data_IF_838738850841
#
_entry.id   IF_838738850841
#
_cell.length_a   1.000
_cell.length_b   1.000
_cell.length_c   1.000
_cell.angle_alpha   90.00
_cell.angle_beta   90.00
_cell.angle_gamma   90.00
#
_symmetry.space_group_name_H-M   'P 1'
#
loop_
_entity.id
_entity.type
_entity.pdbx_description
1 polymer ?
#
# COMPACT_ATOMS: atom_id res chain seq x y z
N UNK A 1 13.31 16.47 7.61
CA UNK A 1 12.39 16.88 8.86
C UNK A 1 10.94 18.10 8.74
N UNK A 2 11.36 18.83 8.15
CA UNK A 2 10.15 20.48 8.31
C UNK A 2 9.80 19.98 6.64
N UNK A 3 10.46 19.37 5.73
CA UNK A 3 9.91 18.90 4.47
C UNK A 3 9.08 17.42 4.75
N UNK A 4 9.35 16.74 5.43
CA UNK A 4 8.47 15.42 5.73
C UNK A 4 7.03 16.03 6.46
N UNK A 5 7.60 16.64 7.54
CA UNK A 5 5.93 16.89 8.19
C UNK A 5 5.47 18.38 7.36
N UNK A 6 6.05 18.89 6.11
CA UNK A 6 5.45 19.57 5.16
C UNK A 6 4.75 18.88 4.10
N UNK A 7 5.11 17.51 3.51
CA UNK A 7 4.74 16.66 3.05
C UNK A 7 3.33 15.31 3.66
N UNK A 8 3.70 15.21 4.64
CA UNK A 8 2.62 14.25 5.85
C UNK A 8 1.41 15.63 6.20
N UNK A 9 1.65 17.19 5.95
CA UNK A 9 0.78 17.81 6.72
C UNK A 9 -0.42 18.12 5.05
N UNK A 10 0.59 17.80 3.57
CA UNK A 10 -0.36 17.97 2.61
C UNK A 10 -1.14 16.27 2.22
N UNK A 11 -0.26 15.34 2.97
CA UNK A 11 -1.06 14.38 3.12
C UNK A 11 -2.37 14.31 3.63
N UNK A 12 -1.87 14.92 4.96
CA UNK A 12 -3.46 14.99 6.08
C UNK A 12 -4.18 15.83 5.89
N UNK A 13 -3.76 16.79 5.26
CA UNK A 13 -4.83 18.10 4.60
C UNK A 13 -5.77 17.61 3.45
N UNK A 14 -5.00 16.68 2.70
CA UNK A 14 -5.84 16.25 1.54
C UNK A 14 -6.52 15.05 2.26
N UNK A 15 -6.58 14.01 3.11
CA UNK A 15 -7.52 13.39 3.90
C UNK A 15 -8.50 13.88 4.89
N UNK A 16 -7.96 14.69 5.20
CA UNK A 16 -8.82 16.00 5.87
C UNK A 16 -10.12 16.99 4.83
N UNK A 17 -9.54 17.08 3.78
CA UNK A 17 -10.22 17.26 2.60
C UNK A 17 -11.19 16.36 2.02
N UNK A 18 -10.52 15.61 2.09
CA UNK A 18 -11.32 14.17 1.08
C UNK A 18 -12.60 13.58 2.05
N UNK A 19 -11.92 13.64 3.02
CA UNK A 19 -13.19 13.02 4.23
C UNK A 19 -14.08 14.35 4.43
N UNK A 20 -14.05 15.76 4.37
CA UNK A 20 -14.69 16.89 4.12
C UNK A 20 -16.06 17.08 3.44
N UNK A 21 -14.92 16.55 1.91
CA UNK A 21 -15.46 16.60 0.37
C UNK A 21 -16.34 15.30 0.50
N UNK A 22 -16.04 14.00 1.35
CA UNK A 22 -16.54 12.98 0.74
C UNK A 22 -18.56 13.30 1.13
N UNK A 23 -18.78 13.80 2.30
CA UNK A 23 -20.33 14.14 2.19
C UNK A 23 -20.46 15.05 0.60
N UNK A 24 -19.98 15.95 0.04
CA UNK A 24 -20.35 16.42 -0.87
C UNK A 24 -20.62 15.66 -2.14
N UNK A 25 -19.75 14.54 -2.44
CA UNK A 25 -19.35 13.73 -3.38
C UNK A 25 -20.37 12.86 -3.61
N UNK A 26 -20.61 11.98 -2.40
CA UNK A 26 -21.21 11.30 -1.81
C UNK A 26 -22.85 11.26 -1.24
N UNK A 27 -23.10 12.81 -0.80
CA UNK A 27 -24.39 13.00 -0.78
C UNK A 27 -25.60 13.10 -1.97
N UNK A 28 -24.48 13.16 -2.79
CA UNK A 28 -24.98 13.24 -4.26
C UNK A 28 -25.72 11.61 -5.07
N UNK A 29 -25.36 10.80 -3.87
CA UNK A 29 -25.94 8.93 -3.54
C UNK A 29 -26.57 8.44 -2.45
N UNK A 30 -26.53 9.41 -1.43
CA UNK A 30 -27.02 9.51 -0.43
C UNK A 30 -28.35 10.14 -0.50
N UNK A 31 -29.22 9.44 -1.30
CA UNK A 31 -30.54 9.98 -1.20
C UNK A 31 -31.49 9.96 -0.60
N UNK A 32 -31.92 11.00 -0.05
CA UNK A 32 -33.22 11.13 1.47
C UNK A 32 -33.74 10.54 1.59
N UNK A 33 -34.00 9.08 2.09
CA UNK A 33 -35.34 8.10 1.66
C UNK A 33 -36.46 8.51 2.43
N UNK A 34 -36.49 9.93 3.46
CA UNK A 34 -37.73 10.09 4.01
C UNK A 34 -38.42 11.21 2.61
N UNK A 35 -37.93 11.67 1.94
CA UNK A 35 -38.62 12.82 1.08
C UNK A 35 -39.33 11.98 -0.13
N UNK A 36 -39.79 10.88 -0.26
CA UNK A 36 -40.26 9.67 -1.45
C UNK A 36 -41.29 8.93 -0.91
N UNK A 37 -41.23 8.66 0.39
CA UNK A 37 -42.92 8.09 0.60
C UNK A 37 -43.83 8.71 0.79
N UNK A 38 -44.83 8.35 0.29
CA UNK A 38 -46.39 8.15 0.26
C UNK A 38 -46.80 6.50 -0.10
N UNK A 39 -47.67 6.14 1.06
CA UNK A 39 -48.07 4.92 1.49
C UNK A 39 -49.30 4.15 0.41
N UNK A 40 -48.84 2.91 0.67
CA UNK A 40 -49.42 2.00 -0.75
C UNK A 40 -49.20 2.12 -2.15
N UNK A 41 -48.15 1.51 -2.77
CA UNK A 41 -47.86 1.51 -4.30
C UNK A 41 -48.39 0.48 -4.97
N UNK A 42 -49.21 0.17 -5.53
CA UNK A 42 -49.78 -0.56 -6.50
C UNK A 42 -50.19 0.18 -7.41
N UNK A 43 -50.63 -0.06 -8.76
CA UNK A 43 -50.81 0.72 -9.90
C UNK A 43 -49.80 1.95 -10.34
N UNK A 44 -49.87 2.95 -9.30
CA UNK A 44 -49.41 4.82 -9.67
C UNK A 44 -47.98 4.67 -9.92
N UNK A 45 -46.73 3.42 -9.61
CA UNK A 45 -45.83 3.49 -10.48
C UNK A 45 -45.41 3.64 -12.03
N UNK A 46 -46.02 2.88 -12.61
CA UNK A 46 -46.28 2.51 -13.91
C UNK A 46 -47.03 3.62 -14.30
N UNK A 47 -47.76 4.47 -14.24
CA UNK A 47 -48.19 5.89 -14.30
C UNK A 47 -47.23 7.18 -14.15
N UNK A 48 -46.53 6.94 -13.32
CA UNK A 48 -45.81 7.88 -13.30
C UNK A 48 -44.31 7.54 -13.98
N UNK A 49 -43.67 6.39 -14.38
CA UNK A 49 -42.40 6.11 -15.18
C UNK A 49 -43.34 6.43 -16.67
N UNK A 50 -44.25 6.47 -17.58
CA UNK A 50 -45.33 6.48 -18.47
C UNK A 50 -45.10 8.24 -18.83
N UNK A 51 -46.08 8.85 -17.44
CA UNK A 51 -46.18 10.72 -17.82
C UNK A 51 -44.38 11.43 -17.51
N UNK A 52 -43.29 10.55 -17.15
CA UNK A 52 -42.11 11.49 -16.90
C UNK A 52 -41.52 11.06 -18.80
N UNK A 53 -41.52 10.06 -19.53
CA UNK A 53 -40.91 10.09 -20.93
C UNK A 53 -41.81 10.09 -21.74
N UNK A 54 -43.10 11.09 -21.74
CA UNK A 54 -43.44 11.75 -23.00
C UNK A 54 -42.90 12.85 -23.44
N UNK A 55 -41.61 13.18 -23.15
CA UNK A 55 -40.45 14.50 -24.14
C UNK A 55 -39.92 13.76 -25.41
N UNK A 56 -40.78 14.21 -26.27
CA UNK A 56 -39.77 14.04 -27.77
C UNK A 56 -40.38 13.22 -28.30
N UNK A 57 -41.62 13.16 -29.49
CA UNK A 57 -41.87 12.56 -30.81
C UNK A 57 -41.78 10.76 -30.80
N UNK A 58 -41.33 10.23 -29.97
CA UNK A 58 -41.20 8.64 -29.96
C UNK A 58 -41.95 8.05 -28.88
N UNK A 59 -42.94 7.14 -29.30
CA UNK A 59 -43.30 6.59 -28.23
C UNK A 59 -43.04 5.36 -27.62
N UNK A 60 -43.38 5.53 -26.20
CA UNK A 60 -42.72 5.13 -25.20
C UNK A 60 -43.75 3.69 -25.39
N UNK A 61 -43.22 2.25 -25.00
CA UNK A 61 -43.66 0.60 -25.09
C UNK A 61 -43.43 0.53 -24.07
N UNK A 62 -44.46 0.05 -22.98
CA UNK A 62 -43.69 -1.30 -21.99
C UNK A 62 -43.85 -2.38 -22.52
N UNK A 63 -42.45 -3.31 -21.74
CA UNK A 63 -42.50 -4.68 -22.23
C UNK A 63 -42.48 -5.06 -21.42
N UNK A 64 -42.81 -6.15 -20.92
CA UNK A 64 -43.20 -7.25 -20.05
C UNK A 64 -41.80 -8.64 -20.16
N UNK A 65 -41.19 -8.55 -19.56
CA UNK A 65 -40.18 -9.68 -19.85
C UNK A 65 -40.80 -11.23 -18.56
N UNK A 66 -40.53 -12.20 -19.06
CA UNK A 66 -40.89 -13.07 -17.86
C UNK A 66 -40.23 -14.44 -18.38
N UNK A 67 -40.69 -15.58 -17.45
CA UNK A 67 -40.25 -16.76 -17.36
C UNK A 67 -38.24 -16.73 -17.12
N UNK A 68 -37.90 -18.25 -16.86
CA UNK A 68 -36.09 -18.11 -16.85
C UNK A 68 -35.54 -17.18 -17.56
N UNK A 69 -34.51 -16.90 -16.99
CA UNK A 69 -33.40 -15.87 -17.87
C UNK A 69 -34.10 -14.56 -18.12
N UNK A 70 -34.67 -13.57 -17.13
CA UNK A 70 -35.21 -12.55 -17.48
C UNK A 70 -34.35 -11.49 -18.12
N UNK A 71 -32.77 -11.53 -17.11
CA UNK A 71 -31.48 -10.79 -16.93
C UNK A 71 -31.08 -10.82 -18.60
N UNK A 72 -31.28 -12.19 -19.37
CA UNK A 72 -30.06 -12.07 -20.39
C UNK A 72 -31.40 -11.69 -21.78
N UNK A 73 -32.88 -11.95 -21.50
CA UNK A 73 -33.51 -11.29 -22.36
C UNK A 73 -33.86 -9.80 -22.47
N UNK A 74 -33.73 -9.37 -21.06
CA UNK A 74 -33.66 -7.70 -21.30
C UNK A 74 -32.00 -7.31 -21.78
N UNK A 75 -31.28 -8.10 -21.90
CA UNK A 75 -30.11 -7.52 -22.08
C UNK A 75 -30.20 -7.75 -24.22
N UNK A 76 -30.70 -8.87 -24.70
CA UNK A 76 -31.40 -9.11 -25.89
C UNK A 76 -32.02 -8.16 -26.27
N UNK A 77 -33.19 -7.60 -25.66
CA UNK A 77 -34.10 -6.81 -26.03
C UNK A 77 -33.10 -5.15 -26.35
N UNK A 78 -32.45 -4.96 -25.16
CA UNK A 78 -31.39 -3.77 -25.51
C UNK A 78 -30.37 -3.71 -26.37
N UNK A 79 -30.05 -5.02 -27.11
CA UNK A 79 -29.17 -5.40 -28.39
C UNK A 79 -30.27 -4.97 -29.49
N UNK A 80 -31.53 -5.53 -29.49
CA UNK A 80 -32.25 -5.52 -30.49
C UNK A 80 -32.91 -3.84 -31.09
N UNK A 81 -33.11 -3.25 -29.56
CA UNK A 81 -33.92 -2.10 -29.68
C UNK A 81 -32.95 -1.03 -28.47
N UNK A 82 -32.05 -0.10 -28.97
CA UNK A 82 -30.20 0.56 -28.60
C UNK A 82 -31.15 1.77 -27.33
N UNK A 83 -32.43 2.45 -27.39
CA UNK A 83 -33.20 2.58 -27.04
C UNK A 83 -33.71 1.93 -25.57
N UNK A 84 -33.68 1.07 -25.10
CA UNK A 84 -34.83 0.38 -24.44
C UNK A 84 -34.00 0.91 -22.91
N UNK A 85 -35.06 1.60 -21.70
CA UNK A 85 -34.74 1.36 -20.43
C UNK A 85 -35.42 0.23 -19.79
N UNK A 86 -34.66 -0.22 -19.39
CA UNK A 86 -34.47 -1.84 -18.25
C UNK A 86 -33.90 -1.76 -17.13
N UNK A 87 -34.29 -2.47 -16.30
CA UNK A 87 -33.68 -2.50 -14.70
C UNK A 87 -32.13 -2.72 -15.32
N UNK A 88 -31.84 -3.89 -16.13
CA UNK A 88 -30.18 -3.94 -16.55
C UNK A 88 -29.32 -3.02 -17.29
N UNK A 89 -30.52 -1.93 -17.68
CA UNK A 89 -29.72 -1.02 -18.17
C UNK A 89 -29.24 0.21 -17.81
N UNK A 90 -30.43 0.67 -16.88
CA UNK A 90 -30.04 1.62 -15.66
C UNK A 90 -28.82 1.20 -15.17
N UNK A 91 -29.10 -0.42 -14.55
CA UNK A 91 -27.75 -1.18 -13.59
C UNK A 91 -26.12 -1.07 -14.55
N UNK A 92 -25.91 -1.08 -15.80
CA UNK A 92 -25.09 -0.70 -16.77
C UNK A 92 -24.43 0.54 -16.23
N UNK A 93 -25.31 1.33 -16.43
CA UNK A 93 -25.50 2.65 -16.65
C UNK A 93 -24.82 3.02 -15.13
N UNK A 94 -24.95 3.01 -13.94
CA UNK A 94 -24.76 3.03 -12.76
C UNK A 94 -23.45 2.68 -12.45
N UNK A 95 -23.23 1.37 -13.14
CA UNK A 95 -21.64 1.01 -12.47
C UNK A 95 -20.56 1.84 -13.76
N UNK A 96 -20.92 1.87 -14.81
CA UNK A 96 -20.52 2.99 -15.58
C UNK A 96 -19.93 4.11 -14.68
N UNK A 97 -20.87 4.50 -14.49
CA UNK A 97 -20.68 5.78 -13.89
C UNK A 97 -19.49 5.83 -12.16
N UNK A 98 -20.00 4.77 -11.65
CA UNK A 98 -19.29 3.91 -10.60
C UNK A 98 -17.64 3.91 -10.95
N UNK A 99 -17.65 3.29 -11.70
CA UNK A 99 -16.67 2.68 -12.12
C UNK A 99 -15.47 4.15 -12.77
N UNK A 100 -15.92 4.92 -13.73
CA UNK A 100 -15.57 6.11 -13.97
C UNK A 100 -15.09 7.00 -12.79
N UNK A 101 -16.21 7.28 -11.76
CA UNK A 101 -15.66 7.58 -10.50
C UNK A 101 -14.47 7.15 -9.67
N UNK A 102 -14.40 5.81 -9.27
CA UNK A 102 -14.05 5.00 -8.87
C UNK A 102 -12.17 5.54 -9.41
N UNK A 103 -12.03 4.94 -10.43
CA UNK A 103 -10.83 5.28 -11.86
C UNK A 103 -10.26 6.62 -11.54
N UNK A 104 -11.36 7.36 -11.82
CA UNK A 104 -10.45 9.25 -11.26
C UNK A 104 -10.15 9.50 -9.79
N UNK A 105 -10.76 8.51 -9.04
CA UNK A 105 -10.42 8.89 -7.51
C UNK A 105 -9.13 8.31 -7.45
N UNK A 106 -9.17 6.99 -7.61
CA UNK A 106 -7.90 5.98 -8.01
C UNK A 106 -6.83 6.80 -8.12
N UNK A 107 -6.98 6.73 -9.55
CA UNK A 107 -5.45 7.53 -10.23
C UNK A 107 -5.45 9.15 -9.54
N UNK A 108 -6.32 9.90 -9.07
CA UNK A 108 -5.52 10.86 -8.25
C UNK A 108 -4.84 10.47 -7.16
N UNK A 109 -5.45 9.75 -6.61
CA UNK A 109 -4.46 9.74 -5.31
C UNK A 109 -3.49 8.99 -5.48
N UNK A 110 -3.17 7.54 -6.49
CA UNK A 110 -2.46 6.80 -6.70
C UNK A 110 -1.20 7.62 -7.04
N UNK A 111 -1.15 8.88 -8.06
CA UNK A 111 -0.35 9.88 -8.89
C UNK A 111 0.02 10.55 -7.26
N UNK A 112 -0.57 11.12 -6.58
CA UNK A 112 -0.28 11.98 -5.76
C UNK A 112 0.57 11.43 -4.59
N UNK A 113 0.32 10.02 -4.58
CA UNK A 113 1.16 8.92 -3.11
C UNK A 113 2.61 8.75 -4.37
N UNK A 114 2.64 8.37 -5.66
CA UNK A 114 3.63 7.91 -6.11
C UNK A 114 4.79 9.48 -5.88
N UNK A 115 4.53 10.63 -6.16
CA UNK A 115 4.81 11.63 -6.02
C UNK A 115 5.79 11.82 -4.41
N UNK A 116 5.07 11.47 -3.07
CA UNK A 116 5.35 11.09 -2.17
C UNK A 116 6.47 10.01 -2.16
N UNK A 117 5.81 8.65 -2.40
CA UNK A 117 7.08 7.86 -2.46
C UNK A 117 8.67 7.85 -2.87
N UNK A 118 8.38 8.85 -4.16
CA UNK A 118 9.42 8.98 -5.04
C UNK A 118 10.30 9.83 -4.11
N UNK A 119 9.58 10.72 -3.36
CA UNK A 119 10.41 12.02 -1.99
C UNK A 119 10.95 10.72 -1.33
N UNK A 120 10.12 9.98 -0.90
CA UNK A 120 10.80 9.33 0.36
C UNK A 120 12.04 7.90 -0.22
N UNK A 121 11.68 8.01 -1.67
CA UNK A 121 12.98 6.70 -2.18
C UNK A 121 13.79 7.58 -1.98
N UNK A 122 14.43 8.91 -2.95
CA UNK A 122 14.87 9.53 -3.41
C UNK A 122 16.06 10.24 -1.42
N UNK A 123 15.05 10.42 -0.81
CA UNK A 123 15.97 11.18 0.40
C UNK A 123 16.16 10.25 1.28
N UNK A 124 16.07 8.60 1.40
CA UNK A 124 16.47 7.89 2.08
C UNK A 124 17.80 7.14 1.09
N UNK A 125 17.76 7.16 -0.09
CA UNK A 125 18.81 6.56 -0.96
C UNK A 125 20.27 6.75 -0.58
N UNK A 126 20.35 8.12 -0.37
CA UNK A 126 21.65 8.52 -0.03
C UNK A 126 21.72 8.49 1.84
N UNK A 127 20.97 8.35 2.48
CA UNK A 127 21.40 7.54 3.66
C UNK A 127 21.31 6.43 3.90
N UNK A 128 21.28 5.63 3.11
CA UNK A 128 21.40 3.96 3.14
C UNK A 128 22.70 3.85 2.23
N UNK A 129 23.53 4.76 1.34
CA UNK A 129 24.81 4.37 0.93
C UNK A 129 25.61 5.26 1.71
N UNK A 130 25.18 6.28 2.54
CA UNK A 130 26.37 6.90 4.04
C UNK A 130 26.21 5.65 4.84
N UNK A 131 24.93 4.94 4.93
CA UNK A 131 25.14 3.65 6.49
C UNK A 131 25.62 2.91 5.64
N UNK A 132 25.64 2.54 4.53
CA UNK A 132 26.42 1.24 4.50
C UNK A 132 27.99 2.07 4.16
N UNK A 133 28.40 2.17 3.74
CA UNK A 133 29.88 3.15 3.87
C UNK A 133 30.23 2.67 4.83
N UNK A 134 29.42 3.23 6.16
CA UNK A 134 30.09 2.95 7.35
C UNK A 134 30.17 1.83 8.02
N UNK A 135 28.81 0.86 8.02
CA UNK A 135 28.88 -0.49 8.19
C UNK A 135 29.72 -1.04 7.61
N UNK A 136 30.43 -1.49 6.04
CA UNK A 136 31.11 -1.62 5.34
C UNK A 136 32.84 -1.28 6.34
N UNK A 137 33.12 0.21 6.86
CA UNK A 137 34.56 0.56 7.27
C UNK A 137 34.18 0.26 8.67
N UNK A 138 33.10 -0.24 8.97
CA UNK A 138 33.17 -0.74 10.85
C UNK A 138 32.82 -2.39 10.33
N UNK A 139 32.79 -2.97 10.02
CA UNK A 139 33.48 -4.61 9.44
C UNK A 139 34.86 -4.81 9.13
N UNK A 140 35.08 -4.25 8.33
CA UNK A 140 36.79 -3.94 8.31
C UNK A 140 37.45 -3.73 9.14
N UNK A 141 37.12 -2.59 10.37
CA UNK A 141 37.92 -2.12 11.36
C UNK A 141 37.52 -3.34 12.36
N UNK A 142 36.58 -3.93 12.52
CA UNK A 142 36.52 -5.20 13.51
C UNK A 142 37.13 -6.46 12.91
N UNK A 143 37.66 -7.11 11.64
CA UNK A 143 38.04 -7.90 11.15
C UNK A 143 39.52 -7.61 11.54
N UNK A 144 39.89 -5.85 11.44
CA UNK A 144 41.46 -6.10 11.50
C UNK A 144 41.97 -5.77 13.27
N UNK A 145 40.47 -5.56 14.17
CA UNK A 145 40.38 -5.20 15.33
C UNK A 145 40.93 -7.39 15.84
N UNK A 146 40.19 -8.18 15.65
CA UNK A 146 40.43 -9.81 15.24
C UNK A 146 41.63 -10.22 15.01
N UNK A 147 42.23 -9.54 14.07
CA UNK A 147 43.75 -10.46 13.02
C UNK A 147 44.74 -9.68 14.41
N UNK A 148 44.95 -8.10 15.03
CA UNK A 148 45.49 -7.98 15.99
C UNK A 148 45.56 -8.31 16.58
N UNK A 149 44.47 -8.79 17.62
CA UNK A 149 44.18 -9.45 18.99
C UNK A 149 45.12 -10.90 18.55
N UNK A 150 44.66 -11.41 17.62
CA UNK A 150 45.20 -13.13 17.23
C UNK A 150 46.29 -12.93 17.04
N UNK A 151 46.93 -11.76 16.04
CA UNK A 151 49.01 -11.72 15.88
C UNK A 151 49.56 -11.31 17.39
N UNK A 152 48.92 -10.31 18.49
CA UNK A 152 49.67 -10.07 19.46
C UNK A 152 49.29 -11.64 20.49
N UNK A 153 48.25 -11.50 21.71
CA UNK A 153 47.50 -12.16 22.64
C UNK A 153 47.52 -13.60 22.01
N UNK A 154 46.92 -14.07 20.99
CA UNK A 154 46.83 -15.16 20.34
C UNK A 154 48.65 -16.01 20.19
N UNK A 155 49.14 -15.08 19.39
CA UNK A 155 50.68 -15.78 19.18
C UNK A 155 51.27 -15.66 20.43
N UNK A 156 51.21 -15.41 21.52
CA UNK A 156 51.45 -15.02 22.58
C UNK A 156 51.14 -16.37 23.39
N UNK A 157 49.54 -16.55 23.27
CA UNK A 157 49.19 -17.85 23.83
C UNK A 157 49.61 -19.43 23.81
N UNK A 158 50.03 -19.20 22.22
CA UNK A 158 50.05 -20.25 21.32
C UNK A 158 51.30 -20.49 21.29
N UNK A 159 52.17 -19.45 21.72
CA UNK A 159 53.94 -19.90 21.26
C UNK A 159 54.23 -20.06 20.19
N UNK A 160 53.78 -19.99 19.31
CA UNK A 160 53.69 -20.16 17.73
C UNK A 160 53.34 -19.20 16.74
N UNK A 161 54.59 -18.90 15.81
CA UNK A 161 54.34 -17.90 15.26
C UNK A 161 53.92 -18.57 13.62
N UNK A 162 53.11 -17.65 13.25
CA UNK A 162 52.48 -18.05 11.32
C UNK A 162 53.23 -17.44 10.57
N UNK A 163 54.09 -16.50 10.59
CA UNK A 163 54.54 -15.66 9.90
C UNK A 163 55.53 -14.64 10.42
N UNK A 164 56.79 -14.26 9.85
CA UNK A 164 57.54 -13.60 10.08
C UNK A 164 57.64 -12.13 10.89
N UNK A 165 56.07 -11.88 11.13
CA UNK A 165 55.76 -10.53 11.33
C UNK A 165 55.28 -11.05 13.22
N UNK A 166 54.58 -12.28 12.91
CA UNK A 166 54.51 -12.82 14.50
C UNK A 166 55.46 -13.70 15.09
N UNK A 167 56.40 -13.80 13.76
CA UNK A 167 58.01 -14.20 15.00
C UNK A 167 58.29 -13.45 15.03
N UNK A 168 58.62 -11.56 14.41
CA UNK A 168 59.51 -11.06 15.18
C UNK A 168 58.64 -10.30 16.96
N UNK A 169 57.31 -10.56 16.92
CA UNK A 169 56.57 -10.09 17.90
C UNK A 169 56.96 -11.30 19.08
N UNK A 170 56.92 -12.33 18.70
CA UNK A 170 56.76 -13.02 19.71
C UNK A 170 58.24 -13.59 20.07
N UNK A 171 59.73 -13.17 19.57
CA UNK A 171 61.07 -12.68 20.01
C UNK A 171 60.93 -11.76 21.00
N UNK A 172 60.19 -10.53 20.75
CA UNK A 172 60.08 -9.34 21.30
C UNK A 172 58.75 -9.51 23.01
N UNK A 173 58.01 -10.30 22.64
CA UNK A 173 57.25 -10.63 23.40
C UNK A 173 58.31 -11.68 25.04
N UNK A 174 58.87 -12.59 24.42
CA UNK A 174 59.54 -13.21 25.13
C UNK A 174 60.83 -12.21 26.03
N UNK A 175 61.16 -11.43 25.19
CA UNK A 175 61.97 -10.80 25.94
C UNK A 175 61.49 -9.68 27.13
N UNK A 176 60.31 -9.34 26.67
CA UNK A 176 59.84 -8.31 27.45
C UNK A 176 58.84 -8.84 28.73
N UNK A 177 58.39 -10.59 28.77
CA UNK A 177 57.68 -10.95 29.55
C UNK A 177 58.95 -10.94 30.89
N UNK A 178 59.87 -11.31 30.81
CA UNK A 178 61.06 -11.75 31.56
C UNK A 178 60.82 -10.50 32.52
N UNK A 179 60.42 -8.91 32.17
CA UNK A 179 60.76 -7.57 32.95
C UNK A 179 59.21 -7.32 33.52
N UNK A 180 58.09 -7.34 32.64
CA UNK A 180 57.14 -6.72 32.69
C UNK A 180 55.89 -8.06 32.49
N UNK A 181 54.75 -7.04 33.51
CA UNK A 181 53.63 -8.11 33.23
C UNK A 181 53.08 -8.92 31.91
N UNK A 182 52.20 -9.84 31.87
CA UNK A 182 51.95 -9.89 30.72
C UNK A 182 51.40 -9.04 29.73
N UNK A 183 50.32 -8.25 29.99
CA UNK A 183 49.79 -7.14 29.12
C UNK A 183 50.21 -6.15 28.66
N UNK A 184 51.94 -5.91 29.94
CA UNK A 184 52.30 -4.80 29.22
C UNK A 184 53.50 -5.21 28.15
N UNK A 185 54.19 -6.58 28.65
CA UNK A 185 54.50 -7.16 27.69
C UNK A 185 54.13 -7.64 26.13
N UNK A 186 52.62 -7.63 25.78
CA UNK A 186 51.79 -7.70 24.83
C UNK A 186 52.18 -6.59 24.26
N UNK A 187 51.85 -5.20 25.01
CA UNK A 187 51.35 -3.66 24.19
C UNK A 187 52.78 -3.16 23.96
N UNK A 188 54.01 -3.63 24.22
CA UNK A 188 55.74 -3.32 23.86
C UNK A 188 55.85 -3.97 23.10
N UNK A 189 55.54 -5.08 22.91
CA UNK A 189 55.98 -5.70 21.71
C UNK A 189 55.00 -5.79 20.79
N UNK A 190 53.85 -5.41 21.07
CA UNK A 190 52.93 -5.28 19.37
C UNK A 190 53.14 -3.41 18.98
N UNK A 191 53.56 -2.82 19.88
CA UNK A 191 54.52 -1.48 19.13
C UNK A 191 55.25 -1.38 18.59
N UNK A 192 56.59 -2.67 18.73
CA UNK A 192 57.69 -2.51 17.72
C UNK A 192 57.34 -3.31 16.63
N UNK A 193 55.99 -4.04 16.62
CA UNK A 193 56.01 -4.95 15.34
C UNK A 193 55.07 -4.70 14.59
N UNK A 194 53.99 -4.13 15.29
CA UNK A 194 52.78 -3.52 13.93
C UNK A 194 52.93 -1.93 14.28
N UNK A 195 54.01 -1.30 14.62
CA UNK A 195 53.74 0.02 14.94
C UNK A 195 52.86 0.46 16.13
N UNK A 196 52.73 2.08 16.61
CA UNK A 196 51.80 2.55 17.45
C UNK A 196 50.22 1.81 17.94
N UNK A 197 50.06 0.83 18.23
CA UNK A 197 49.16 0.00 18.22
C UNK A 197 48.39 -0.58 19.61
N UNK A 198 49.42 -0.31 20.45
CA UNK A 198 49.57 -0.20 22.16
C UNK A 198 48.08 0.53 22.86
N UNK A 199 47.76 1.51 21.77
CA UNK A 199 46.38 2.38 22.18
C UNK A 199 44.98 1.56 22.05
N UNK A 200 45.42 0.65 21.26
CA UNK A 200 44.38 -0.12 20.92
C UNK A 200 43.92 -1.32 21.81
N UNK A 201 44.85 -1.62 22.03
CA UNK A 201 44.80 -2.76 23.36
C UNK A 201 44.83 -1.92 24.58
N UNK A 202 44.60 -1.12 25.31
CA UNK A 202 44.42 -1.02 26.43
C UNK A 202 43.52 -1.02 27.22
N UNK A 203 42.43 -1.39 26.66
CA UNK A 203 41.07 -2.21 27.27
C UNK A 203 41.11 -3.58 27.55
N UNK A 204 42.49 -4.48 26.60
CA UNK A 204 42.65 -6.29 26.53
C UNK A 204 43.88 -6.35 27.47
N UNK A 205 43.08 -7.59 27.88
CA UNK A 205 44.09 -8.37 28.96
C UNK A 205 44.27 -9.04 28.75
N UNK A 206 44.72 -10.70 29.16
CA UNK A 206 45.56 -11.93 28.83
C UNK A 206 43.76 -12.60 28.99
N UNK A 207 43.32 -12.21 30.16
CA UNK A 207 41.74 -13.51 30.80
C UNK A 207 40.20 -13.20 29.67
N UNK A 208 40.82 -11.88 28.94
CA UNK A 208 39.98 -11.51 27.86
C UNK A 208 39.91 -11.09 26.56
N UNK A 209 41.00 -10.96 25.94
CA UNK A 209 41.38 -11.29 25.00
C UNK A 209 40.68 -12.03 23.85
N UNK A 210 40.52 -13.44 24.19
CA UNK A 210 39.46 -14.11 22.87
C UNK A 210 38.10 -14.02 23.01
N UNK A 211 37.57 -12.77 23.75
CA UNK A 211 36.24 -12.58 24.23
C UNK A 211 35.63 -11.19 22.73
N UNK A 212 34.26 -11.68 22.65
CA UNK A 212 33.89 -10.77 21.79
C UNK A 212 33.91 -9.40 22.01
N UNK A 213 33.99 -8.86 23.46
CA UNK A 213 34.15 -7.59 24.02
C UNK A 213 35.53 -7.04 23.86
N UNK A 214 36.16 -7.82 23.96
CA UNK A 214 38.09 -7.44 23.26
C UNK A 214 37.93 -7.19 22.11
N UNK A 215 37.62 -8.19 20.52
CA UNK A 215 37.04 -7.18 19.94
C UNK A 215 36.35 -6.12 19.19
N UNK A 216 35.40 -6.01 19.96
CA UNK A 216 34.63 -4.86 20.25
C UNK A 216 35.14 -3.55 20.63
N UNK A 217 36.11 -3.72 21.51
CA UNK A 217 37.13 -2.51 21.95
C UNK A 217 37.97 -2.04 21.80
N UNK A 218 38.58 -3.19 20.94
CA UNK A 218 39.38 -2.82 20.13
C UNK A 218 38.70 -2.07 18.49
N UNK A 219 37.60 -2.24 18.22
CA UNK A 219 37.09 -2.09 16.51
C UNK A 219 36.78 -0.88 16.90
N UNK A 220 36.43 -0.11 18.42
CA UNK A 220 35.78 0.83 18.82
C UNK A 220 37.41 1.70 18.73
N UNK A 221 37.91 1.53 19.49
CA UNK A 221 39.54 2.52 19.68
C UNK A 221 39.67 2.37 18.12
N UNK A 222 40.72 1.57 17.39
CA UNK A 222 40.69 1.74 15.83
C UNK A 222 39.86 2.43 15.20
N UNK A 223 38.45 2.92 15.39
CA UNK A 223 37.62 3.83 14.78
C UNK A 223 37.49 5.16 15.40
N UNK A 224 37.37 5.14 16.65
CA UNK A 224 37.75 6.32 17.66
C UNK A 224 38.68 7.52 16.84
N UNK A 225 39.77 7.20 16.20
CA UNK A 225 40.83 8.10 15.52
C UNK A 225 39.94 8.92 14.69
N UNK A 226 38.73 8.37 13.98
CA UNK A 226 38.25 9.57 12.78
C UNK A 226 36.98 9.43 13.09
N UNK A 227 36.13 8.46 13.53
CA UNK A 227 34.58 8.41 14.10
C UNK A 227 34.23 9.13 15.69
N UNK A 228 33.22 9.97 15.87
CA UNK A 228 32.34 9.56 16.92
C UNK A 228 31.97 8.37 17.49
N UNK A 229 31.54 8.52 18.52
CA UNK A 229 30.91 7.76 19.66
C UNK A 229 29.73 7.10 18.90
N UNK A 230 28.65 8.00 19.09
CA UNK A 230 27.76 8.29 18.19
C UNK A 230 27.30 7.37 16.57
N UNK A 231 28.66 7.78 15.88
CA UNK A 231 28.75 7.16 14.53
C UNK A 231 28.92 5.82 14.62
N UNK A 232 29.94 5.30 15.80
CA UNK A 232 30.05 3.75 16.17
C UNK A 232 29.41 3.01 16.57
N UNK A 233 28.37 3.51 17.26
CA UNK A 233 27.59 2.99 17.85
C UNK A 233 26.13 2.88 16.58
N UNK A 234 25.57 3.55 15.87
CA UNK A 234 25.16 3.73 14.50
C UNK A 234 25.37 2.50 13.69
N UNK A 235 26.47 2.56 13.58
CA UNK A 235 27.71 1.55 12.46
C UNK A 235 27.59 -0.26 13.21
N UNK A 236 27.61 -0.34 14.12
CA UNK A 236 27.38 -1.77 15.07
C UNK A 236 26.15 -1.61 15.22
N UNK A 237 25.35 -1.29 15.78
CA UNK A 237 24.15 -1.12 15.44
C UNK A 237 23.29 -1.71 14.18
N UNK A 238 23.42 -0.85 12.91
CA UNK A 238 23.02 -0.73 11.30
C UNK A 238 24.27 -2.15 11.03
N UNK A 239 24.78 -3.13 10.95
CA UNK A 239 25.90 -3.67 11.01
C UNK A 239 25.32 -5.15 11.64
N UNK A 240 24.49 -5.03 12.51
CA UNK A 240 24.47 -6.33 13.21
C UNK A 240 22.67 -6.62 12.59
N UNK A 241 21.59 -5.98 12.25
CA UNK A 241 20.71 -5.78 11.97
C UNK A 241 20.12 -5.53 10.31
N UNK A 242 21.16 -4.89 9.70
CA UNK A 242 21.45 -4.40 8.49
C UNK A 242 20.60 -3.23 8.23
N UNK A 243 21.41 -2.32 6.98
CA UNK A 243 20.93 -0.77 6.99
C UNK A 243 19.38 -0.40 6.66
N UNK A 244 19.04 -1.68 5.97
CA UNK A 244 17.86 -1.50 5.32
C UNK A 244 16.81 -1.38 6.63
N UNK A 245 16.79 -2.28 7.33
CA UNK A 245 15.91 -2.35 8.66
C UNK A 245 16.16 -1.80 9.96
N UNK A 246 17.75 -1.42 10.10
CA UNK A 246 18.03 -0.24 10.64
C UNK A 246 17.40 1.46 10.38
N UNK A 247 17.25 1.09 9.23
CA UNK A 247 16.66 3.01 8.62
C UNK A 247 14.74 2.40 9.38
N UNK A 248 14.15 1.66 8.42
CA UNK A 248 13.07 1.11 8.81
C UNK A 248 12.46 1.56 9.96
N UNK A 249 13.36 0.85 11.22
CA UNK A 249 12.92 0.91 12.37
C UNK A 249 13.03 2.57 13.28
N UNK A 250 13.94 2.89 12.42
CA UNK A 250 14.22 4.55 12.60
C UNK A 250 13.30 5.32 12.23
N UNK A 251 12.25 4.75 11.10
CA UNK A 251 11.43 5.70 10.61
C UNK A 251 9.67 5.71 11.12
N UNK A 252 10.01 4.29 10.85
CA UNK A 252 8.28 3.75 10.83
C UNK A 252 7.52 4.44 12.16
N UNK A 253 8.34 4.79 13.27
CA UNK A 253 7.43 5.79 14.28
C UNK A 253 7.32 7.03 13.46
N UNK A 254 7.82 7.73 13.09
CA UNK A 254 8.08 8.95 12.35
C UNK A 254 6.90 9.18 11.06
N UNK A 255 6.64 7.76 10.35
CA UNK A 255 5.83 7.97 9.46
C UNK A 255 4.59 7.54 9.19
N UNK A 256 3.55 8.42 8.87
CA UNK A 256 1.95 8.39 8.80
C UNK A 256 1.54 6.91 8.53
N UNK A 257 0.69 6.65 9.05
CA UNK A 257 0.39 5.49 9.39
C UNK A 257 -0.20 4.85 8.03
N UNK A 258 -0.91 5.93 7.56
CA UNK A 258 -1.00 5.38 5.72
C UNK A 258 0.24 5.10 4.91
N UNK A 259 1.43 5.29 4.95
CA UNK A 259 2.64 5.07 4.66
C UNK A 259 3.25 3.89 4.81
N UNK A 260 3.03 3.86 6.54
CA UNK A 260 3.75 2.81 6.77
C UNK A 260 3.85 1.06 6.60
N UNK A 261 2.85 0.80 5.16
CA UNK A 261 2.67 -0.45 5.24
C UNK A 261 3.66 -0.47 4.32
N UNK A 262 3.55 0.68 3.16
CA UNK A 262 4.26 0.85 2.16
C UNK A 262 5.67 1.11 2.37
N UNK A 263 6.60 1.76 3.52
CA UNK A 263 7.63 2.10 4.02
C UNK A 263 8.88 0.79 3.33
N UNK A 264 8.72 0.05 3.77
CA UNK A 264 9.66 -1.24 3.56
C UNK A 264 9.71 -1.24 2.28
N UNK A 265 9.07 -0.73 0.98
CA UNK A 265 9.37 -1.30 -0.29
C UNK A 265 10.13 0.62 -0.62
N UNK A 266 9.86 1.33 -0.19
CA UNK A 266 10.19 3.16 -0.31
C UNK A 266 11.53 2.99 0.47
N UNK A 267 11.94 2.90 1.18
CA UNK A 267 13.77 3.09 1.71
C UNK A 267 14.31 2.45 1.08
N UNK A 268 15.30 3.17 1.06
CA UNK A 268 16.86 2.77 -0.22
C UNK A 268 16.56 2.69 -0.94
N UNK A 269 16.19 4.10 -1.82
CA UNK A 269 15.52 4.08 -3.24
C UNK A 269 15.02 2.86 -3.88
N UNK A 270 14.14 2.07 -3.06
CA UNK A 270 13.63 0.83 -2.88
C UNK A 270 12.17 0.96 -4.44
N UNK A 271 11.63 0.01 -4.24
CA UNK A 271 10.10 0.08 -5.63
C UNK A 271 9.20 0.81 -5.14
N UNK A 272 9.37 1.68 -5.88
CA UNK A 272 8.58 2.96 -6.11
C UNK A 272 7.11 2.16 -6.82
N UNK A 273 7.36 1.56 -7.95
CA UNK A 273 6.46 1.56 -8.50
C UNK A 273 5.60 -0.07 -8.00
N UNK A 274 5.97 -0.98 -7.31
CA UNK A 274 5.48 -1.61 -6.46
C UNK A 274 4.55 -0.93 -5.58
N UNK A 275 5.46 0.02 -4.37
CA UNK A 275 4.40 0.38 -3.62
C UNK A 275 3.06 0.62 -3.89
N UNK A 276 3.17 1.62 -5.17
CA UNK A 276 2.27 2.66 -5.94
C UNK A 276 1.43 1.46 -6.16
N UNK A 277 1.69 0.22 -6.58
CA UNK A 277 0.79 -0.77 -7.23
C UNK A 277 0.28 -1.35 -5.61
N UNK A 278 1.01 -1.42 -4.66
CA UNK A 278 0.31 -1.88 -3.68
C UNK A 278 -1.11 -0.90 -3.28
N UNK A 279 -0.69 0.40 -2.97
CA UNK A 279 -1.43 1.30 -2.36
C UNK A 279 -2.51 1.35 -3.40
N UNK A 280 -2.22 1.36 -4.87
CA UNK A 280 -4.02 1.48 -5.27
C UNK A 280 -4.87 -0.14 -5.01
N UNK A 281 -3.97 -0.95 -5.01
CA UNK A 281 -4.71 -2.60 -5.10
C UNK A 281 -5.72 -2.03 -3.41
N UNK A 282 -5.06 -1.61 -2.30
CA UNK A 282 -5.26 -0.92 -0.62
C UNK A 282 -6.48 0.19 -0.94
N UNK A 283 -6.52 0.91 -1.47
CA UNK A 283 -7.56 2.05 -2.07
C UNK A 283 -9.09 1.54 -2.83
N UNK A 284 -8.36 0.95 -3.82
CA UNK A 284 -9.88 0.12 -4.37
C UNK A 284 -10.70 -0.83 -3.39
N UNK A 285 -9.63 -1.84 -3.00
CA UNK A 285 -10.29 -2.19 -1.73
C UNK A 285 -10.77 -2.08 -0.51
N UNK A 286 -10.29 -0.72 -0.21
CA UNK A 286 -10.87 -0.22 0.99
C UNK A 286 -12.04 1.00 0.60
N UNK A 287 -11.90 1.32 -1.00
CA UNK A 287 -13.39 2.37 -1.76
C UNK A 287 -14.22 1.03 -1.75
N UNK A 288 -14.22 -0.13 -2.79
CA UNK A 288 -15.04 -0.54 -2.71
C UNK A 288 -15.84 -1.64 -1.30
N UNK A 289 -14.89 -1.52 -0.20
CA UNK A 289 -15.56 -2.39 0.87
C UNK A 289 -16.47 -0.97 1.68
N UNK A 290 -15.91 0.02 1.58
CA UNK A 290 -17.05 1.68 2.51
C UNK A 290 -17.82 1.84 1.26
N UNK A 291 -17.72 2.03 0.03
CA UNK A 291 -18.62 2.17 -0.93
C UNK A 291 -19.25 1.23 -2.33
N UNK A 292 -19.97 0.19 -1.85
CA UNK A 292 -19.95 -1.24 -2.66
C UNK A 292 -20.24 -0.81 -3.71
N UNK A 293 -20.39 -1.52 -5.17
CA UNK A 293 -20.98 -1.49 -6.67
C UNK A 293 -22.25 -1.09 -6.38
N UNK A 294 -23.15 -0.54 -6.90
CA UNK A 294 -25.00 -0.51 -7.19
C UNK A 294 -24.86 -2.18 -8.03
N UNK A 295 -26.33 -2.46 -7.00
CA UNK A 295 -26.92 -3.67 -7.39
C UNK A 295 -28.34 -3.29 -8.03
N UNK A 296 -29.33 -4.06 -8.57
CA UNK A 296 -30.29 -4.11 -8.76
C UNK A 296 -31.10 -3.33 -7.69
N UNK A 297 -31.02 -3.74 -6.58
CA UNK A 297 -31.42 -3.61 -5.27
C UNK A 297 -31.42 -2.91 -4.85
N UNK A 298 -30.04 -1.86 -4.64
CA UNK A 298 -29.71 -0.58 -4.89
C UNK A 298 -29.67 0.76 -4.88
N UNK A 299 -30.93 0.63 -6.56
CA UNK A 299 -30.89 1.52 -7.33
C UNK A 299 -32.71 1.37 -7.31
N UNK A 300 -33.46 2.68 -6.75
CA UNK A 300 -34.72 2.44 -6.27
C UNK A 300 -35.33 2.51 -7.37
N UNK A 301 -34.93 3.51 -9.06
CA UNK A 301 -35.56 2.84 -10.06
C UNK A 301 -35.44 1.40 -11.12
N UNK A 302 -34.35 0.80 -10.70
CA UNK A 302 -34.44 -0.26 -11.12
C UNK A 302 -34.63 -1.52 -10.38
N UNK A 303 -34.69 -1.12 -8.88
CA UNK A 303 -35.44 -1.99 -8.05
C UNK A 303 -37.37 -2.43 -8.59
N UNK A 304 -37.68 -1.22 -8.84
CA UNK A 304 -39.07 -0.98 -9.10
C UNK A 304 -39.35 -1.70 -10.63
N UNK A 305 -38.25 -1.72 -11.18
CA UNK A 305 -38.54 -2.32 -13.18
C UNK A 305 -38.63 -3.87 -12.55
N UNK A 306 -38.34 -4.82 -11.74
CA UNK A 306 -37.92 -6.18 -11.39
C UNK A 306 -39.04 -6.99 -10.11
N UNK A 307 -39.74 -7.69 -10.16
CA UNK A 307 -40.50 -8.75 -9.29
C UNK A 307 -39.61 -9.89 -9.29
N UNK A 308 -39.18 -10.00 -7.72
CA UNK A 308 -39.05 -11.30 -7.39
C UNK A 308 -38.18 -12.30 -8.64
N UNK A 309 -37.61 -11.28 -9.07
CA UNK A 309 -36.70 -12.29 -10.02
C UNK A 309 -37.28 -12.99 -11.34
N UNK A 310 -38.75 -12.99 -11.46
CA UNK A 310 -39.52 -13.43 -12.05
C UNK A 310 -40.10 -13.05 -13.45
N UNK A 311 -40.42 -11.62 -12.83
CA UNK A 311 -40.67 -10.92 -13.93
C UNK A 311 -39.55 -9.09 -14.44
N UNK A 312 -39.92 -8.67 -15.15
CA UNK A 312 -39.23 -7.55 -15.60
C UNK A 312 -39.76 -6.59 -16.22
N UNK A 313 -39.98 -5.36 -16.39
CA UNK A 313 -40.60 -4.29 -16.94
C UNK A 313 -39.19 -3.75 -17.71
N UNK A 314 -39.80 -3.30 -19.02
CA UNK A 314 -38.29 -2.58 -19.97
C UNK A 314 -39.32 -1.50 -20.55
N UNK A 315 -38.91 -0.52 -20.62
CA UNK A 315 -39.41 0.55 -21.62
C UNK A 315 -38.63 0.74 -23.26
N UNK A 316 -39.61 0.41 -24.34
CA UNK A 316 -38.92 0.14 -25.64
C UNK A 316 -39.62 1.90 -26.10
N UNK A 317 -38.45 2.73 -26.62
CA UNK A 317 -38.66 3.98 -27.31
C UNK A 317 -38.69 3.67 -28.87
N UNK A 318 -39.87 3.71 -29.72
CA UNK A 318 -40.02 3.54 -31.23
C UNK A 318 -40.17 4.53 -32.06
N UNK A 319 -40.04 5.04 -33.04
CA UNK A 319 -41.01 5.58 -33.69
C UNK A 319 -42.07 4.87 -34.55
N UNK A 320 -42.43 3.70 -34.09
CA UNK A 320 -43.41 2.58 -34.49
C UNK A 320 -44.08 2.66 -33.41
N UNK A 321 -45.68 2.05 -33.91
CA UNK A 321 -46.89 2.21 -32.92
C UNK A 321 -46.70 0.75 -31.66
N UNK A 322 -46.37 0.18 -32.74
CA UNK A 322 -46.36 -1.98 -32.30
C UNK A 322 -44.94 -1.95 -32.47
N UNK A 323 -43.69 -1.80 -32.05
CA UNK A 323 -42.52 -2.35 -32.93
C UNK A 323 -42.28 -4.28 -32.29
N UNK A 324 -41.94 -4.93 -33.72
CA UNK A 324 -42.05 -6.59 -33.54
C UNK A 324 -40.99 -6.42 -32.48
N UNK A 325 -41.45 -7.08 -30.97
CA UNK A 325 -40.84 -7.30 -30.50
C UNK A 325 -40.54 -9.36 -30.05
N UNK A 326 -39.88 -9.74 -30.57
CA UNK A 326 -39.91 -11.07 -30.37
C UNK A 326 -40.01 -11.56 -29.05
N UNK A 327 -41.42 -12.59 -29.25
CA UNK A 327 -42.24 -13.38 -28.37
C UNK A 327 -41.53 -13.94 -26.70
N UNK A 328 -40.24 -14.56 -27.61
CA UNK A 328 -39.08 -15.36 -26.67
C UNK A 328 -38.55 -14.26 -25.71
N UNK A 329 -38.40 -12.67 -26.01
CA UNK A 329 -37.57 -11.54 -25.30
C UNK A 329 -38.71 -10.88 -24.63
N UNK A 330 -39.99 -10.90 -24.72
CA UNK A 330 -41.45 -10.47 -23.79
C UNK A 330 -42.40 -10.70 -24.27
N UNK A 331 -43.56 -9.49 -24.06
CA UNK A 331 -44.87 -9.29 -24.74
C UNK A 331 -44.78 -7.93 -24.31
N UNK A 332 -44.78 -6.79 -25.78
CA UNK A 332 -45.59 -5.97 -25.63
C UNK A 332 -47.06 -5.22 -25.14
N UNK A 333 -46.51 -4.79 -24.23
CA UNK A 333 -48.53 -4.51 -23.56
C UNK A 333 -48.73 -3.30 -24.06
N UNK A 334 -50.10 -3.27 -24.37
CA UNK A 334 -50.44 -1.85 -24.59
C UNK A 334 -50.94 -1.16 -23.23
N UNK A 335 -50.97 -0.61 -23.04
CA UNK A 335 -51.21 0.30 -21.54
C UNK A 335 -52.63 0.63 -21.46
N UNK A 336 -53.52 0.54 -22.42
CA UNK A 336 -54.92 -0.27 -22.76
C UNK A 336 -55.26 -1.65 -21.93
N UNK A 337 -54.53 -2.27 -22.55
CA UNK A 337 -54.48 -4.01 -21.81
C UNK A 337 -54.30 -3.83 -20.38
N UNK A 338 -52.60 -3.30 -19.75
CA UNK A 338 -52.38 -3.65 -18.17
C UNK A 338 -53.54 -2.88 -17.66
N UNK A 339 -53.97 -1.83 -17.92
CA UNK A 339 -55.63 -1.41 -17.06
C UNK A 339 -56.54 -2.23 -17.22
N UNK A 340 -56.76 -3.05 -18.20
CA UNK A 340 -57.70 -3.70 -18.48
C UNK A 340 -57.89 -5.39 -17.68
N UNK A 341 -56.66 -5.55 -17.68
CA UNK A 341 -56.34 -6.97 -17.01
C UNK A 341 -56.33 -6.78 -15.59
N UNK A 342 -55.57 -5.55 -15.02
CA UNK A 342 -55.69 -4.92 -13.79
C UNK A 342 -56.86 -4.62 -12.68
N UNK A 343 -58.21 -4.05 -14.15
CA UNK A 343 -59.32 -4.03 -13.85
C UNK A 343 -60.26 -5.15 -13.24
N UNK A 344 -59.91 -6.10 -14.19
CA UNK A 344 -60.65 -7.23 -14.22
C UNK A 344 -59.49 -8.35 -13.14
N UNK A 345 -58.94 -8.64 -12.64
CA UNK A 345 -57.95 -9.01 -11.52
C UNK A 345 -58.34 -8.73 -10.48
N UNK A 346 -58.87 -7.44 -10.25
CA UNK A 346 -59.53 -6.55 -8.56
C UNK A 346 -60.57 -6.39 -8.74
N UNK A 347 -61.66 -6.77 -9.46
CA UNK A 347 -63.12 -6.90 -9.84
C UNK A 347 -63.59 -8.15 -10.14
N UNK A 348 -62.59 -8.93 -9.74
CA UNK A 348 -63.22 -10.78 -9.25
C UNK A 348 -61.72 -11.03 -8.62
#
# INVERSE_FOLDING_TARGET
MKRLVAAAAVVVALYVYLALLSPRVFDVLIYDESKLMPPDIEPKAVDAILNKTQVGGLKSIPVVIFGPGVEEKARNLSRLFPNVTSAWSILDTALKIYRERLDKVVENATASFREGAEKIANSTQKICEDLNRLVEGYREARERARQLLLGTYGVAALGRAVDNQTQKFLELYRKYVAAYDVDAAVRLAADETYGNVSQYLAGVTWKNWASLEAVENVTEAILATRLNKTMIDIARAAAAVGVRQYLYIRLINQTPPLVGPYLPYLICGGDVEKAVEMFKFDLIRNLTAQYPPPTIYSIATAAELVYQDKYALAVVKSSEEMPDVPPQLGVPVSTSFLLKSFTQVVTE
#
